data_IF_096515501403
#
_entry.id   IF_096515501403
#
_cell.length_a   1.000
_cell.length_b   1.000
_cell.length_c   1.000
_cell.angle_alpha   90.00
_cell.angle_beta   90.00
_cell.angle_gamma   90.00
#
_symmetry.space_group_name_H-M   'P 1'
#
loop_
_entity.id
_entity.type
_entity.pdbx_description
1 polymer ?
#
# COMPACT_ATOMS: atom_id res chain seq x y z
N UNK A 1 64.96 22.22 6.63
CA UNK A 1 65.12 21.21 5.76
C UNK A 1 64.96 21.57 4.23
N UNK A 2 63.79 22.53 3.66
CA UNK A 2 63.84 23.88 2.47
C UNK A 2 65.26 24.56 2.65
N UNK A 3 65.74 25.32 3.45
CA UNK A 3 67.13 25.39 3.62
C UNK A 3 68.43 25.39 3.22
N UNK A 4 68.29 23.22 3.47
CA UNK A 4 69.65 22.81 3.28
C UNK A 4 69.48 22.13 2.06
N UNK A 5 68.39 21.73 1.35
CA UNK A 5 68.20 21.39 0.19
C UNK A 5 68.77 22.38 -1.13
N UNK A 6 67.86 23.32 -0.33
CA UNK A 6 68.61 25.01 -1.39
C UNK A 6 69.87 25.23 -1.68
N UNK A 7 70.64 24.28 -0.30
CA UNK A 7 72.18 24.94 -0.40
C UNK A 7 72.77 23.75 -1.47
N UNK A 8 72.25 22.65 -0.93
CA UNK A 8 72.53 21.56 -2.05
C UNK A 8 72.28 21.31 -3.65
N UNK A 9 71.36 22.54 -3.93
CA UNK A 9 70.90 22.67 -5.29
C UNK A 9 71.82 23.52 -6.05
N UNK A 10 72.20 24.42 -5.16
CA UNK A 10 73.01 25.84 -5.32
C UNK A 10 74.66 25.17 -5.44
N UNK A 11 75.00 24.11 -5.09
CA UNK A 11 76.40 23.25 -5.46
C UNK A 11 76.03 22.57 -6.49
N UNK A 12 74.82 21.91 -6.76
CA UNK A 12 74.82 21.39 -8.43
C UNK A 12 75.13 22.10 -9.38
N UNK A 13 74.07 23.16 -9.86
CA UNK A 13 74.44 24.11 -10.48
C UNK A 13 75.69 24.57 -10.82
N UNK A 14 76.16 24.74 -9.65
CA UNK A 14 77.75 25.60 -10.08
C UNK A 14 79.06 23.81 -10.16
N UNK A 15 78.59 23.09 -10.00
CA UNK A 15 79.38 21.78 -10.17
C UNK A 15 79.62 21.62 -11.61
N UNK A 16 78.45 21.43 -12.48
CA UNK A 16 78.15 20.80 -13.72
C UNK A 16 78.82 21.52 -15.12
N UNK A 17 79.27 22.98 -14.36
CA UNK A 17 80.05 24.20 -15.37
C UNK A 17 81.63 24.05 -15.27
N UNK A 18 82.33 22.96 -14.68
CA UNK A 18 83.50 23.20 -14.45
C UNK A 18 84.28 21.44 -15.16
N UNK A 19 84.91 21.31 -16.23
CA UNK A 19 85.78 20.00 -16.50
C UNK A 19 87.43 20.51 -16.18
N UNK A 20 87.67 21.23 -15.06
CA UNK A 20 88.92 21.84 -14.65
C UNK A 20 88.91 21.72 -12.95
N UNK A 21 89.51 21.22 -12.45
CA UNK A 21 89.49 21.00 -10.83
C UNK A 21 89.67 21.99 -10.50
N UNK A 22 88.88 22.76 -9.80
CA UNK A 22 89.21 23.68 -8.50
C UNK A 22 90.17 23.24 -8.15
N UNK A 23 91.45 24.64 -8.59
CA UNK A 23 93.14 25.01 -8.13
C UNK A 23 92.73 24.16 -6.52
N UNK A 24 91.75 25.62 -6.00
CA UNK A 24 91.99 25.12 -4.20
C UNK A 24 91.20 23.91 -3.72
N UNK A 25 90.12 22.99 -4.24
CA UNK A 25 90.24 21.39 -4.07
C UNK A 25 91.38 20.36 -4.23
N UNK A 26 92.28 20.82 -5.21
CA UNK A 26 93.59 20.28 -5.37
C UNK A 26 94.59 20.84 -3.99
N UNK A 27 94.76 22.39 -4.30
CA UNK A 27 95.57 22.61 -3.04
C UNK A 27 95.31 21.76 -1.68
N UNK A 28 93.99 22.26 -1.43
CA UNK A 28 93.42 21.40 0.15
C UNK A 28 93.84 20.08 0.23
N UNK A 29 94.21 19.12 -0.57
CA UNK A 29 94.29 17.65 -0.54
C UNK A 29 96.13 17.84 -0.89
N UNK A 30 96.58 18.51 -1.56
CA UNK A 30 98.21 18.75 -1.67
C UNK A 30 98.78 19.21 -0.79
N UNK A 31 98.47 20.00 -0.13
CA UNK A 31 99.57 20.40 0.97
C UNK A 31 99.84 19.69 2.38
N UNK A 32 100.52 18.59 2.70
CA UNK A 32 100.26 17.33 3.36
C UNK A 32 100.43 18.44 4.63
N UNK A 33 99.67 19.19 5.07
CA UNK A 33 99.87 19.46 6.66
C UNK A 33 98.05 19.73 7.00
N UNK A 34 97.41 19.63 5.79
CA UNK A 34 95.27 19.63 6.22
C UNK A 34 94.99 18.23 5.42
N UNK A 35 95.47 17.31 4.95
CA UNK A 35 95.25 16.29 4.23
C UNK A 35 94.16 15.19 5.03
N UNK A 36 94.31 14.71 6.74
CA UNK A 36 93.64 14.39 7.49
C UNK A 36 92.19 15.38 7.45
N UNK A 37 92.28 16.42 7.63
CA UNK A 37 90.92 17.88 7.65
C UNK A 37 90.64 17.34 6.33
N UNK A 38 90.77 17.38 5.27
CA UNK A 38 90.10 17.76 4.02
C UNK A 38 89.43 16.64 3.89
N UNK A 39 90.40 14.87 3.94
CA UNK A 39 89.69 14.20 3.87
C UNK A 39 88.64 13.40 5.14
N UNK A 40 88.48 14.18 6.22
CA UNK A 40 87.57 13.73 7.46
C UNK A 40 86.43 14.72 7.25
N UNK A 41 86.87 16.10 6.87
CA UNK A 41 85.25 16.75 6.39
C UNK A 41 84.55 15.93 5.12
N UNK A 42 84.93 15.45 4.15
CA UNK A 42 84.76 14.46 2.85
C UNK A 42 84.20 13.43 3.43
N UNK A 43 84.28 12.83 4.22
CA UNK A 43 84.21 11.96 5.15
C UNK A 43 82.48 11.88 6.00
N UNK A 44 82.97 13.28 6.49
CA UNK A 44 81.50 13.70 7.57
C UNK A 44 80.52 13.91 6.19
N UNK A 45 80.62 14.84 4.89
CA UNK A 45 79.81 15.01 4.59
C UNK A 45 79.04 13.39 3.68
N UNK A 46 79.97 12.66 3.84
CA UNK A 46 79.63 10.72 2.71
C UNK A 46 79.12 10.69 3.86
N UNK A 47 79.05 10.58 5.35
CA UNK A 47 78.12 10.14 6.51
C UNK A 47 76.57 10.73 6.84
N UNK A 48 77.06 11.83 6.98
CA UNK A 48 75.78 12.95 6.32
C UNK A 48 74.58 12.35 5.29
N UNK A 49 75.32 11.69 4.41
CA UNK A 49 74.29 11.65 3.04
C UNK A 49 73.52 10.23 3.80
N UNK A 50 74.57 9.81 4.03
CA UNK A 50 73.90 8.10 4.25
C UNK A 50 72.93 8.10 5.29
N UNK A 51 73.28 8.67 6.52
CA UNK A 51 72.12 8.98 7.60
C UNK A 51 71.50 9.89 6.90
N UNK A 52 71.11 10.47 5.98
CA UNK A 52 70.26 10.92 5.73
C UNK A 52 68.92 10.13 4.66
N UNK A 53 69.41 9.21 3.98
CA UNK A 53 68.88 8.32 3.16
C UNK A 53 68.22 7.06 4.17
N UNK A 54 69.63 7.24 5.56
CA UNK A 54 68.53 6.06 6.33
C UNK A 54 67.65 6.47 7.42
N UNK A 55 67.85 7.80 7.30
CA UNK A 55 66.79 8.33 7.98
C UNK A 55 65.26 8.84 6.96
N UNK A 56 65.57 8.60 5.75
CA UNK A 56 64.46 8.99 5.00
C UNK A 56 63.62 7.34 4.54
N UNK A 57 64.31 6.45 4.98
CA UNK A 57 63.78 4.67 5.03
C UNK A 57 63.65 4.98 5.97
N UNK A 58 63.76 4.89 7.54
CA UNK A 58 62.92 4.83 8.37
C UNK A 58 61.64 5.47 8.54
N UNK A 59 61.76 6.71 8.21
CA UNK A 59 60.25 7.53 7.82
C UNK A 59 59.86 6.63 6.89
N UNK A 60 59.84 6.37 6.10
CA UNK A 60 58.93 5.56 4.74
C UNK A 60 58.91 3.74 5.69
N UNK A 61 59.29 3.12 6.86
CA UNK A 61 59.25 2.45 7.32
C UNK A 61 57.67 2.47 8.27
N UNK A 62 58.11 3.65 9.30
CA UNK A 62 57.06 4.49 10.00
C UNK A 62 55.85 4.54 9.13
N UNK A 63 55.80 5.41 7.76
CA UNK A 63 54.44 6.00 7.43
C UNK A 63 53.80 4.79 6.96
N UNK A 64 54.58 3.89 6.49
CA UNK A 64 54.14 2.13 5.71
C UNK A 64 53.02 1.91 6.66
N UNK A 65 53.82 1.56 8.20
CA UNK A 65 52.91 0.70 9.08
C UNK A 65 51.73 1.85 9.63
N UNK A 66 52.23 3.27 9.66
CA UNK A 66 51.14 3.78 9.75
C UNK A 66 49.81 3.75 9.37
N UNK A 67 50.15 3.52 8.14
CA UNK A 67 49.08 3.54 6.86
C UNK A 67 48.34 2.42 6.77
N UNK A 68 48.94 1.34 6.76
CA UNK A 68 48.58 -0.09 7.05
C UNK A 68 47.29 0.03 7.92
N UNK A 69 47.87 0.39 9.05
CA UNK A 69 46.86 0.47 10.49
C UNK A 69 46.09 1.36 10.33
N UNK A 70 45.93 2.59 9.46
CA UNK A 70 44.99 3.31 8.85
C UNK A 70 43.67 2.88 8.40
N UNK A 71 44.35 2.48 7.24
CA UNK A 71 43.69 1.46 5.98
C UNK A 71 43.05 0.35 5.88
N UNK A 72 43.57 -0.58 6.97
CA UNK A 72 42.78 -1.74 7.71
C UNK A 72 41.57 -0.85 8.51
N UNK A 73 41.74 0.19 9.02
CA UNK A 73 40.70 0.55 10.14
C UNK A 73 39.54 0.86 9.13
N UNK A 74 39.81 1.90 8.50
CA UNK A 74 38.87 2.54 6.78
C UNK A 74 38.18 1.49 6.22
N UNK A 75 38.86 0.83 5.96
CA UNK A 75 38.59 -0.20 5.33
C UNK A 75 37.45 -1.18 5.99
N UNK A 76 37.76 -1.76 7.66
CA UNK A 76 36.19 -2.14 8.17
C UNK A 76 35.41 -1.53 8.33
N UNK A 77 35.51 0.13 8.68
CA UNK A 77 34.98 1.03 9.12
C UNK A 77 33.70 0.91 7.62
N UNK A 78 34.40 1.36 6.42
CA UNK A 78 33.41 0.89 4.94
C UNK A 78 32.51 -0.13 5.07
N UNK A 79 33.10 -1.35 5.18
CA UNK A 79 32.26 -2.56 5.50
C UNK A 79 31.19 -2.37 6.04
N UNK A 80 31.00 -2.08 7.30
CA UNK A 80 30.40 -2.03 8.54
C UNK A 80 29.59 -0.90 8.38
N UNK A 81 29.54 0.10 8.06
CA UNK A 81 28.63 1.34 7.07
C UNK A 81 28.14 0.59 6.01
N UNK A 82 28.60 -0.36 5.04
CA UNK A 82 27.46 -0.43 3.90
C UNK A 82 26.86 -1.75 4.19
N UNK A 83 27.22 -2.71 5.55
CA UNK A 83 26.19 -3.52 5.64
C UNK A 83 24.87 -2.96 6.50
N UNK A 84 25.23 -1.70 7.35
CA UNK A 84 24.23 -1.22 8.26
C UNK A 84 23.05 -0.23 6.76
N UNK A 85 24.02 -0.07 5.86
CA UNK A 85 23.25 0.65 4.52
C UNK A 85 22.21 -0.48 4.11
N UNK A 86 22.66 -1.55 3.91
CA UNK A 86 22.09 -2.59 3.77
C UNK A 86 20.69 -2.76 4.26
N UNK A 87 20.70 -2.77 5.96
CA UNK A 87 20.08 -3.43 6.98
C UNK A 87 18.89 -1.72 6.87
N UNK A 88 19.40 -0.73 6.53
CA UNK A 88 18.30 0.31 6.53
C UNK A 88 17.61 0.57 5.30
N UNK A 89 18.08 0.14 3.93
CA UNK A 89 17.51 -0.30 3.15
C UNK A 89 16.61 -1.42 3.34
N UNK A 90 16.48 -2.13 3.96
CA UNK A 90 15.58 -3.40 3.60
C UNK A 90 14.35 -2.74 4.28
N UNK A 91 14.57 -2.04 5.82
CA UNK A 91 13.90 -1.66 6.64
C UNK A 91 13.01 -0.71 6.24
N UNK A 92 13.60 -0.01 5.07
CA UNK A 92 12.95 1.23 4.39
C UNK A 92 11.94 0.49 3.49
N UNK A 93 12.64 -0.07 3.30
CA UNK A 93 11.17 -1.10 2.20
C UNK A 93 10.07 -1.87 2.61
N UNK A 94 10.32 -2.44 4.01
CA UNK A 94 9.24 -3.03 4.68
C UNK A 94 8.73 -2.03 5.06
N UNK A 95 9.28 -1.07 5.73
CA UNK A 95 7.85 0.23 6.59
C UNK A 95 7.16 0.27 5.27
N UNK A 96 7.36 0.48 3.72
CA UNK A 96 7.17 1.10 2.68
C UNK A 96 5.89 0.42 2.46
N UNK A 97 6.01 -1.04 2.62
CA UNK A 97 5.15 -2.11 2.42
C UNK A 97 4.20 -2.35 3.50
N UNK A 98 4.97 -1.75 4.44
CA UNK A 98 3.30 -1.93 5.89
C UNK A 98 2.47 -0.64 5.46
N UNK A 99 2.97 0.54 4.95
CA UNK A 99 2.39 1.57 5.04
C UNK A 99 1.60 1.47 3.51
N UNK A 100 1.47 0.26 2.97
CA UNK A 100 0.63 0.51 1.63
C UNK A 100 -0.29 -0.29 1.75
N UNK A 101 0.15 -1.27 2.80
CA UNK A 101 -0.58 -2.32 3.08
C UNK A 101 -2.15 -1.57 4.23
N UNK A 102 -1.46 -0.89 4.74
CA UNK A 102 -2.42 0.22 5.94
C UNK A 102 -3.15 0.88 4.74
N UNK A 103 -2.70 1.88 3.69
CA UNK A 103 -3.85 2.19 2.60
C UNK A 103 -4.58 1.40 2.07
N UNK A 104 -4.49 0.35 1.71
CA UNK A 104 -5.38 -0.70 0.75
C UNK A 104 -6.30 -1.05 2.01
N UNK A 105 -6.19 -1.29 3.12
CA UNK A 105 -7.15 -1.27 4.26
C UNK A 105 -8.17 -0.39 4.31
N UNK A 106 -7.54 0.75 4.34
CA UNK A 106 -8.21 2.25 4.44
C UNK A 106 -9.70 2.44 3.16
N UNK A 107 -8.75 2.11 1.91
CA UNK A 107 -9.67 1.86 1.20
C UNK A 107 -10.51 0.89 0.93
N UNK A 108 -10.44 -0.14 1.43
CA UNK A 108 -11.30 -1.33 1.48
C UNK A 108 -12.67 -1.05 2.44
N UNK A 109 -11.90 -0.28 3.41
CA UNK A 109 -12.81 -0.08 5.18
C UNK A 109 -14.04 1.31 4.13
N UNK A 110 -13.40 1.84 3.47
CA UNK A 110 -14.12 3.03 3.08
C UNK A 110 -15.33 2.84 2.04
N UNK A 111 -14.60 1.35 0.75
CA UNK A 111 -15.94 1.03 0.08
C UNK A 111 -16.67 0.25 1.25
N UNK A 112 -16.28 -0.31 2.03
CA UNK A 112 -17.37 -1.06 2.54
C UNK A 112 -18.08 -0.25 3.52
N UNK A 113 -18.27 0.99 3.74
CA UNK A 113 -18.15 2.04 4.57
C UNK A 113 -20.03 2.79 3.18
N UNK A 114 -18.98 2.83 2.17
CA UNK A 114 -20.15 3.31 1.22
C UNK A 114 -21.38 2.39 0.94
N UNK A 115 -21.08 0.93 0.69
CA UNK A 115 -21.71 -0.06 0.41
C UNK A 115 -23.00 -0.22 1.18
N UNK A 116 -22.49 -0.23 2.66
CA UNK A 116 -23.27 -0.25 3.77
C UNK A 116 -24.17 0.73 3.57
N UNK A 117 -23.83 2.07 3.66
CA UNK A 117 -24.72 3.13 3.47
C UNK A 117 -25.92 3.01 2.43
N UNK A 118 -25.49 2.96 1.14
CA UNK A 118 -26.00 2.40 -0.35
C UNK A 118 -27.53 1.52 0.13
N UNK A 119 -26.80 0.61 0.97
CA UNK A 119 -27.61 -1.11 1.67
C UNK A 119 -28.97 -0.15 2.69
N UNK A 120 -28.31 0.69 3.80
CA UNK A 120 -29.12 1.43 4.56
C UNK A 120 -30.34 2.30 3.67
N UNK A 121 -30.01 2.83 2.34
CA UNK A 121 -30.71 3.84 1.91
C UNK A 121 -32.06 3.42 0.71
N UNK A 122 -31.68 1.79 0.54
CA UNK A 122 -32.16 1.23 -0.25
C UNK A 122 -33.27 0.24 0.37
N UNK A 123 -32.86 -0.14 1.80
CA UNK A 123 -34.00 -0.44 2.99
C UNK A 123 -34.78 0.50 3.18
N UNK A 124 -34.61 1.63 3.45
CA UNK A 124 -35.53 2.99 3.78
C UNK A 124 -36.42 2.64 2.96
N UNK A 125 -35.90 3.01 1.40
CA UNK A 125 -37.05 3.16 0.38
C UNK A 125 -37.72 1.93 0.14
N UNK A 126 -37.15 0.60 0.25
CA UNK A 126 -38.25 -0.40 0.27
C UNK A 126 -39.29 -0.47 1.41
N UNK A 127 -39.12 0.33 2.65
CA UNK A 127 -39.97 0.43 3.91
C UNK A 127 -41.03 1.08 3.50
N UNK A 128 -41.02 2.15 2.50
CA UNK A 128 -41.15 3.52 2.36
C UNK A 128 -42.46 2.92 1.57
N UNK A 129 -41.67 1.98 0.42
CA UNK A 129 -42.59 1.47 -0.80
C UNK A 129 -43.82 0.41 -0.87
N UNK A 130 -43.25 -0.99 0.44
CA UNK A 130 -43.84 -1.51 1.10
C UNK A 130 -45.00 -1.18 1.94
N UNK A 131 -45.00 0.07 2.40
CA UNK A 131 -46.00 0.80 3.27
C UNK A 131 -47.28 1.28 2.40
N UNK A 132 -46.98 1.75 1.19
CA UNK A 132 -47.52 2.05 0.54
C UNK A 132 -48.51 1.03 -0.42
N UNK A 133 -47.59 -0.27 -0.69
CA UNK A 133 -47.85 -1.53 -1.28
C UNK A 133 -49.51 -1.95 -0.05
N UNK A 134 -48.74 -2.21 0.96
CA UNK A 134 -49.62 -2.26 1.92
C UNK A 134 -51.14 -1.62 2.00
N UNK A 135 -51.03 -0.34 1.74
CA UNK A 135 -52.29 0.54 1.71
C UNK A 135 -53.14 0.08 0.29
N UNK A 136 -52.48 -0.13 -0.31
CA UNK A 136 -52.98 -0.18 -2.03
C UNK A 136 -53.64 -1.63 -1.82
N UNK A 137 -53.42 -2.77 -1.03
CA UNK A 137 -53.85 -4.10 -1.20
C UNK A 137 -55.08 -3.97 -0.05
N UNK A 138 -55.01 -3.27 0.84
CA UNK A 138 -56.04 -3.32 1.71
C UNK A 138 -57.42 -2.41 1.29
N UNK A 139 -57.09 -1.83 0.24
CA UNK A 139 -58.09 -0.92 -0.35
C UNK A 139 -58.75 -1.73 -0.90
N UNK A 140 -58.25 -2.76 -1.60
CA UNK A 140 -58.16 -3.76 -2.81
C UNK A 140 -59.16 -4.90 -2.37
N UNK A 141 -58.26 -5.22 -0.83
CA UNK A 141 -58.79 -6.21 -0.19
C UNK A 141 -60.58 -5.45 0.38
N UNK A 142 -60.67 -4.94 0.90
CA UNK A 142 -61.83 -4.24 1.60
C UNK A 142 -62.95 -3.90 0.08
N UNK A 143 -62.55 -3.16 -0.64
CA UNK A 143 -63.37 -3.14 -2.00
C UNK A 143 -64.11 -4.56 -2.64
N UNK A 144 -63.41 -5.30 -2.46
CA UNK A 144 -63.60 -6.74 -2.82
C UNK A 144 -64.49 -7.40 -1.99
N UNK A 145 -64.16 -7.61 -1.19
CA UNK A 145 -65.20 -7.84 0.34
C UNK A 145 -66.08 -7.12 0.25
N UNK A 146 -66.58 -6.11 0.17
CA UNK A 146 -67.75 -5.23 0.14
C UNK A 146 -68.55 -5.49 -1.01
N UNK A 147 -67.99 -5.75 -2.20
CA UNK A 147 -68.38 -6.58 -3.65
C UNK A 147 -68.73 -7.78 -3.39
N UNK A 148 -68.13 -8.68 -2.85
CA UNK A 148 -68.63 -9.85 -2.29
C UNK A 148 -69.97 -10.32 -1.44
N UNK A 149 -69.74 -9.26 -0.25
CA UNK A 149 -70.60 -9.11 0.55
C UNK A 149 -72.20 -8.44 -0.10
N UNK A 150 -71.81 -7.34 -0.44
CA UNK A 150 -73.47 -7.24 -1.45
C UNK A 150 -73.93 -7.83 -2.47
N UNK A 151 -73.08 -8.51 -3.18
CA UNK A 151 -73.70 -9.89 -3.98
C UNK A 151 -74.87 -11.00 -2.96
N UNK A 152 -73.57 -11.30 -1.89
CA UNK A 152 -74.36 -12.21 -0.83
C UNK A 152 -75.47 -11.93 -0.55
N UNK A 153 -75.76 -10.78 -0.03
CA UNK A 153 -77.13 -10.54 0.40
C UNK A 153 -78.16 -10.56 -0.47
N UNK A 154 -77.77 -9.60 -1.74
CA UNK A 154 -79.17 -10.20 -2.86
C UNK A 154 -79.28 -11.57 -3.24
N UNK A 155 -77.98 -12.29 -3.32
CA UNK A 155 -78.48 -13.84 -3.39
C UNK A 155 -79.37 -14.41 -2.28
N UNK A 156 -78.86 -13.66 -1.40
CA UNK A 156 -79.56 -14.86 0.31
C UNK A 156 -81.30 -13.80 0.18
N UNK A 157 -81.01 -12.77 0.24
CA UNK A 157 -82.51 -12.70 -0.39
C UNK A 157 -83.48 -13.28 -0.83
N UNK A 158 -82.74 -13.10 -2.39
CA UNK A 158 -83.61 -14.22 -3.58
C UNK A 158 -83.50 -15.56 -3.31
N UNK A 159 -82.73 -16.18 -2.44
CA UNK A 159 -83.01 -17.72 -1.88
C UNK A 159 -84.48 -17.34 -1.58
N UNK A 160 -84.47 -16.78 -0.06
CA UNK A 160 -85.64 -16.88 0.56
C UNK A 160 -87.19 -16.67 -0.08
N UNK A 161 -86.79 -15.51 -0.90
CA UNK A 161 -88.06 -15.24 -1.80
C UNK A 161 -88.43 -16.28 -2.55
N UNK A 162 -87.29 -17.02 -3.34
CA UNK A 162 -87.87 -18.58 -4.42
C UNK A 162 -88.44 -19.38 -3.16
N UNK A 163 -87.76 -19.56 -1.49
CA UNK A 163 -88.06 -20.68 -1.09
C UNK A 163 -89.82 -20.56 -0.85
N UNK A 164 -89.76 -19.80 -0.14
CA UNK A 164 -91.16 -19.19 0.27
C UNK A 164 -92.61 -19.52 -0.84
N UNK A 165 -92.01 -19.06 -2.59
CA UNK A 165 -92.47 -19.36 -3.27
C UNK A 165 -92.71 -20.84 -3.78
N UNK A 166 -91.72 -21.59 -3.26
CA UNK A 166 -91.60 -23.11 -3.25
C UNK A 166 -92.38 -23.68 -2.77
N UNK A 167 -92.83 -23.48 -1.77
CA UNK A 167 -93.21 -23.70 -0.46
C UNK A 167 -95.06 -23.36 -0.73
N UNK A 168 -95.44 -22.54 -1.38
CA UNK A 168 -96.49 -22.21 -1.62
C UNK A 168 -96.71 -22.19 -3.22
N UNK A 169 -96.19 -23.57 -3.98
CA UNK A 169 -96.35 -23.84 -5.07
C UNK A 169 -97.35 -22.35 -5.94
N UNK A 170 -96.97 -21.37 -6.17
CA UNK A 170 -97.77 -19.92 -6.39
C UNK A 170 -96.66 -19.45 -7.29
N UNK A 171 -96.47 -19.91 -8.45
CA UNK A 171 -95.51 -19.21 -9.45
C UNK A 171 -95.88 -19.58 -10.53
N UNK A 172 -96.56 -18.60 -11.39
CA UNK A 172 -96.42 -18.57 -12.73
C UNK A 172 -95.18 -18.87 -13.68
N UNK A 173 -95.25 -19.35 -14.79
CA UNK A 173 -93.73 -19.69 -15.23
C UNK A 173 -92.80 -18.31 -15.74
N UNK A 174 -94.01 -17.51 -16.30
CA UNK A 174 -93.24 -15.91 -16.66
C UNK A 174 -92.60 -15.65 -15.56
N UNK A 175 -93.31 -15.09 -14.12
CA UNK A 175 -92.34 -14.89 -13.32
C UNK A 175 -91.19 -15.42 -12.85
N UNK A 176 -90.95 -16.86 -12.57
CA UNK A 176 -89.71 -17.86 -12.70
C UNK A 176 -88.79 -17.30 -14.07
N UNK A 177 -89.03 -16.70 -14.75
CA UNK A 177 -87.87 -16.31 -15.82
C UNK A 177 -87.52 -14.94 -15.93
N UNK A 178 -88.64 -13.87 -14.85
CA UNK A 178 -88.07 -12.50 -14.71
C UNK A 178 -87.22 -12.61 -13.65
N UNK A 179 -87.17 -13.72 -12.50
CA UNK A 179 -85.88 -13.92 -11.62
C UNK A 179 -85.00 -14.18 -12.09
N UNK A 180 -85.05 -15.00 -12.92
CA UNK A 180 -83.77 -15.91 -13.77
C UNK A 180 -82.89 -14.75 -14.41
N UNK A 181 -83.57 -13.95 -14.75
CA UNK A 181 -82.92 -12.52 -15.68
C UNK A 181 -82.99 -11.29 -14.66
N UNK A 182 -83.49 -11.30 -13.68
CA UNK A 182 -82.90 -10.23 -12.58
C UNK A 182 -81.39 -11.24 -12.05
N UNK A 183 -81.36 -12.06 -11.73
CA UNK A 183 -80.47 -13.46 -10.84
C UNK A 183 -79.02 -13.01 -12.22
N UNK A 184 -79.33 -12.94 -13.31
CA UNK A 184 -78.39 -12.79 -14.69
C UNK A 184 -77.79 -11.24 -14.44
N UNK A 185 -78.49 -10.01 -14.15
CA UNK A 185 -77.80 -8.90 -13.91
C UNK A 185 -76.40 -8.84 -12.66
N UNK A 186 -76.92 -9.65 -11.45
CA UNK A 186 -76.32 -9.88 -10.55
C UNK A 186 -74.88 -10.33 -11.05
N UNK A 187 -75.15 -11.46 -12.15
CA UNK A 187 -74.02 -12.64 -12.71
C UNK A 187 -72.88 -11.46 -13.08
N UNK A 188 -73.30 -10.12 -13.93
CA UNK A 188 -71.76 -9.35 -14.16
C UNK A 188 -71.41 -8.76 -12.84
N UNK A 189 -72.00 -8.84 -11.77
CA UNK A 189 -70.54 -8.46 -10.46
C UNK A 189 -69.91 -9.07 -10.09
N UNK A 190 -70.07 -10.62 -10.67
CA UNK A 190 -68.58 -11.44 -9.93
C UNK A 190 -68.11 -12.02 -11.60
N UNK A 191 -66.83 -11.70 -11.16
CA UNK A 191 -65.99 -12.04 -12.64
C UNK A 191 -65.90 -13.23 -13.01
N UNK A 192 -66.71 -14.39 -12.71
CA UNK A 192 -66.65 -15.56 -13.19
C UNK A 192 -68.32 -16.04 -13.41
N UNK A 193 -67.98 -15.63 -14.93
CA UNK A 193 -69.81 -16.03 -16.07
C UNK A 193 -69.98 -17.32 -15.91
N UNK A 194 -68.93 -18.19 -15.73
CA UNK A 194 -69.14 -20.22 -15.50
C UNK A 194 -69.98 -20.18 -14.33
N UNK A 195 -70.11 -19.45 -13.57
CA UNK A 195 -71.05 -20.18 -12.72
C UNK A 195 -72.32 -19.92 -12.84
N UNK A 196 -72.85 -18.99 -13.66
CA UNK A 196 -74.47 -18.70 -14.63
C UNK A 196 -74.59 -18.79 -15.37
N UNK A 197 -73.52 -18.99 -16.49
CA UNK A 197 -73.80 -20.12 -17.89
C UNK A 197 -74.59 -21.54 -17.57
N UNK A 198 -74.39 -22.07 -16.64
CA UNK A 198 -75.53 -22.77 -16.25
C UNK A 198 -76.70 -22.50 -15.68
N UNK A 199 -77.02 -21.66 -16.14
CA UNK A 199 -78.59 -21.15 -15.62
C UNK A 199 -79.67 -21.15 -16.73
N UNK A 200 -79.39 -21.80 -17.77
CA UNK A 200 -80.32 -22.09 -18.85
C UNK A 200 -81.67 -23.43 -18.05
N UNK A 201 -82.97 -22.82 -17.76
CA UNK A 201 -83.85 -23.62 -17.42
C UNK A 201 -84.59 -23.85 -18.43
N UNK A 202 -84.68 -25.53 -18.69
CA UNK A 202 -85.17 -26.21 -19.77
C UNK A 202 -86.14 -26.22 -20.24
N UNK A 203 -86.85 -25.95 -20.78
CA UNK A 203 -88.23 -25.47 -21.39
C UNK A 203 -89.34 -26.29 -21.15
N UNK A 204 -88.79 -27.96 -21.23
CA UNK A 204 -90.04 -28.67 -20.92
C UNK A 204 -90.48 -29.10 -19.68
N UNK A 205 -90.32 -28.81 -18.59
CA UNK A 205 -90.49 -29.29 -17.43
C UNK A 205 -91.73 -28.57 -16.62
N UNK A 206 -92.02 -29.23 -15.73
CA UNK A 206 -93.49 -28.76 -14.75
C UNK A 206 -92.75 -27.46 -14.37
N UNK A 207 -93.76 -26.05 -13.48
CA UNK A 207 -93.23 -25.32 -12.82
C UNK A 207 -92.45 -25.25 -11.32
N UNK A 208 -92.95 -26.48 -11.03
CA UNK A 208 -91.98 -26.66 -9.52
C UNK A 208 -90.59 -27.17 -9.86
N UNK A 209 -90.64 -28.17 -11.21
CA UNK A 209 -89.32 -28.48 -11.28
C UNK A 209 -88.22 -27.67 -11.55
N UNK A 210 -88.54 -26.34 -12.36
CA UNK A 210 -88.05 -25.28 -12.57
C UNK A 210 -87.35 -24.28 -11.58
N UNK A 211 -88.97 -24.01 -10.54
CA UNK A 211 -88.35 -23.58 -9.70
C UNK A 211 -87.46 -24.48 -8.55
N UNK A 212 -87.20 -25.75 -8.25
CA UNK A 212 -86.18 -26.26 -7.25
C UNK A 212 -85.09 -26.37 -7.96
N UNK A 213 -84.65 -25.89 -9.56
CA UNK A 213 -83.59 -26.23 -10.40
C UNK A 213 -82.53 -24.75 -10.23
N UNK A 214 -83.74 -23.72 -9.73
CA UNK A 214 -83.25 -22.23 -9.21
C UNK A 214 -82.96 -22.20 -8.18
N UNK A 215 -83.47 -22.92 -7.44
CA UNK A 215 -83.10 -22.24 -6.31
C UNK A 215 -81.63 -23.15 -5.93
N UNK A 216 -81.84 -24.73 -6.38
CA UNK A 216 -80.36 -24.92 -6.60
C UNK A 216 -79.54 -24.30 -6.90
N UNK A 217 -79.70 -23.59 -7.93
CA UNK A 217 -78.77 -22.80 -8.63
C UNK A 217 -78.19 -21.71 -7.50
N UNK A 218 -78.89 -20.66 -6.98
CA UNK A 218 -79.16 -19.98 -6.73
C UNK A 218 -78.70 -20.14 -4.80
N UNK A 219 -78.21 -21.65 -4.30
CA UNK A 219 -77.73 -22.13 -3.43
C UNK A 219 -76.23 -22.17 -3.65
N UNK A 220 -76.15 -23.17 -4.85
CA UNK A 220 -74.69 -23.29 -5.19
C UNK A 220 -74.08 -21.84 -5.52
N UNK A 221 -74.32 -20.60 -6.05
CA UNK A 221 -73.67 -19.33 -6.13
C UNK A 221 -73.35 -18.97 -4.71
N UNK A 222 -74.53 -18.89 -3.64
CA UNK A 222 -74.32 -18.40 -2.69
C UNK A 222 -73.22 -19.03 -1.73
N UNK A 223 -73.00 -20.59 -1.73
CA UNK A 223 -71.88 -21.53 -1.37
C UNK A 223 -70.36 -21.02 -2.00
N UNK A 224 -70.27 -20.51 -3.29
CA UNK A 224 -68.85 -20.22 -3.83
C UNK A 224 -68.72 -18.75 -3.57
N UNK A 225 -69.42 -17.84 -3.19
CA UNK A 225 -69.50 -16.75 -2.76
C UNK A 225 -68.75 -16.78 -1.33
N UNK A 226 -69.29 -17.56 -0.55
CA UNK A 226 -69.31 -17.98 0.54
C UNK A 226 -67.54 -18.41 0.79
N UNK A 227 -66.97 -19.11 0.18
CA UNK A 227 -65.54 -20.29 -0.10
C UNK A 227 -65.18 -18.99 -0.55
N UNK A 228 -65.30 -18.16 -1.43
CA UNK A 228 -64.27 -16.78 -1.84
C UNK A 228 -64.02 -16.01 -1.10
N UNK A 229 -65.58 -15.28 -0.21
CA UNK A 229 -64.60 -14.38 1.04
C UNK A 229 -63.74 -15.43 1.82
N UNK A 230 -64.02 -16.54 2.59
CA UNK A 230 -63.30 -17.36 3.06
C UNK A 230 -61.74 -17.12 2.59
N UNK A 231 -62.02 -17.56 1.21
CA UNK A 231 -60.29 -17.55 0.45
C UNK A 231 -60.10 -16.37 0.52
N UNK A 232 -60.29 -15.24 0.21
CA UNK A 232 -59.81 -13.67 0.40
C UNK A 232 -59.59 -13.06 1.92
N UNK A 233 -60.06 -13.66 2.67
CA UNK A 233 -59.87 -13.57 4.39
C UNK A 233 -58.25 -14.84 4.81
N UNK A 234 -58.58 -16.01 4.44
CA UNK A 234 -57.37 -16.71 4.58
C UNK A 234 -55.49 -15.74 3.76
N UNK A 235 -56.42 -15.25 2.36
CA UNK A 235 -54.94 -14.84 1.45
C UNK A 235 -54.69 -12.86 1.90
N UNK A 236 -55.80 -12.50 2.45
CA UNK A 236 -55.26 -11.29 3.51
C UNK A 236 -54.56 -11.43 4.53
N UNK A 237 -55.02 -12.44 5.87
CA UNK A 237 -54.20 -12.89 6.38
C UNK A 237 -52.35 -13.56 6.33
N UNK A 238 -52.27 -14.33 5.46
CA UNK A 238 -51.11 -14.36 4.62
C UNK A 238 -50.30 -13.71 4.57
N UNK A 239 -50.81 -12.14 3.37
CA UNK A 239 -50.13 -11.42 3.09
C UNK A 239 -49.93 -10.19 4.27
N UNK A 240 -50.76 -10.16 5.26
CA UNK A 240 -50.50 -9.45 5.98
C UNK A 240 -49.12 -10.19 6.70
N UNK A 241 -49.55 -10.98 7.36
CA UNK A 241 -48.37 -11.90 8.06
C UNK A 241 -46.89 -11.54 7.58
N UNK A 242 -46.86 -11.91 6.19
CA UNK A 242 -45.58 -12.08 4.90
C UNK A 242 -44.88 -10.15 4.83
N UNK A 243 -45.69 -9.55 4.69
CA UNK A 243 -45.45 -7.69 5.41
C UNK A 243 -45.10 -7.96 6.64
N UNK A 244 -45.63 -7.97 7.79
CA UNK A 244 -44.98 -7.83 9.00
C UNK A 244 -43.55 -8.53 9.43
N UNK A 245 -43.46 -9.76 8.48
CA UNK A 245 -41.85 -10.68 8.59
C UNK A 245 -41.31 -9.92 8.01
N UNK A 246 -41.72 -9.01 6.59
CA UNK A 246 -40.54 -8.59 5.56
C UNK A 246 -40.07 -7.31 6.25
N UNK A 247 -41.63 -6.76 6.41
CA UNK A 247 -40.72 -5.51 7.47
C UNK A 247 -40.02 -5.64 8.86
N UNK A 248 -39.93 -6.80 9.57
CA UNK A 248 -39.02 -6.92 10.76
C UNK A 248 -37.38 -7.00 10.16
N UNK A 249 -37.23 -8.29 9.31
CA UNK A 249 -36.14 -8.23 8.66
C UNK A 249 -35.44 -6.79 7.86
N UNK A 250 -36.24 -6.25 7.45
CA UNK A 250 -35.57 -5.48 6.96
C UNK A 250 -35.50 -3.97 7.94
N UNK A 251 -36.25 -3.88 9.27
CA UNK A 251 -35.96 -3.02 10.03
C UNK A 251 -34.67 -3.72 11.17
N UNK A 252 -34.40 -4.80 11.35
CA UNK A 252 -33.63 -5.79 12.02
C UNK A 252 -32.29 -5.53 11.02
N UNK A 253 -32.35 -5.47 10.10
CA UNK A 253 -31.06 -5.59 9.16
C UNK A 253 -30.34 -4.01 8.83
N UNK A 254 -31.57 -3.11 9.29
CA UNK A 254 -30.84 -1.47 9.37
C UNK A 254 -30.55 -1.42 10.51
N UNK A 255 -30.48 -2.08 11.40
CA UNK A 255 -29.98 -1.66 13.10
C UNK A 255 -28.77 -2.52 13.35
N UNK A 256 -28.85 -4.02 12.43
CA UNK A 256 -27.19 -4.63 12.40
C UNK A 256 -26.33 -4.34 11.46
N UNK A 257 -26.84 -3.22 10.75
CA UNK A 257 -25.86 -1.93 8.82
C UNK A 257 -25.62 -1.36 10.07
N UNK A 258 -25.99 -0.18 11.06
CA UNK A 258 -26.06 0.65 11.81
C UNK A 258 -24.93 0.39 12.50
N UNK A 259 -25.28 -0.39 13.60
CA UNK A 259 -23.94 -0.87 14.30
C UNK A 259 -22.51 -1.46 13.82
N UNK A 260 -22.90 -2.20 12.43
CA UNK A 260 -21.22 -2.59 11.82
C UNK A 260 -20.79 -1.16 11.13
N UNK A 261 -21.69 0.11 10.64
CA UNK A 261 -21.43 0.84 9.93
C UNK A 261 -20.18 1.91 11.12
N UNK A 262 -21.19 1.99 12.51
CA UNK A 262 -20.29 2.83 13.29
C UNK A 262 -18.55 2.50 13.88
N UNK A 263 -19.18 0.88 13.88
CA UNK A 263 -17.64 -0.13 14.33
C UNK A 263 -17.11 0.09 13.51
N UNK A 264 -17.05 0.24 11.80
CA UNK A 264 -16.37 0.17 10.80
C UNK A 264 -15.62 2.08 10.66
N UNK A 265 -16.40 2.79 11.03
CA UNK A 265 -16.23 3.57 11.06
C UNK A 265 -15.09 4.53 12.00
N UNK A 266 -15.31 3.38 13.05
CA UNK A 266 -14.12 3.56 14.33
C UNK A 266 -12.63 2.91 14.44
N UNK A 267 -12.94 1.71 13.11
CA UNK A 267 -11.97 0.70 12.82
C UNK A 267 -11.16 1.94 11.67
N UNK A 268 -11.88 2.64 10.98
CA UNK A 268 -11.20 3.72 9.81
C UNK A 268 -10.38 4.93 10.41
N UNK A 269 -11.49 5.60 11.42
CA UNK A 269 -10.33 6.46 12.34
C UNK A 269 -9.05 5.87 12.72
N UNK A 270 -9.11 4.37 13.48
CA UNK A 270 -7.69 4.03 13.58
C UNK A 270 -6.51 3.71 12.92
N UNK A 271 -7.00 3.40 11.43
CA UNK A 271 -6.23 3.16 10.45
C UNK A 271 -5.38 4.18 10.16
N UNK A 272 -6.63 5.53 10.07
CA UNK A 272 -6.16 7.12 9.85
C UNK A 272 -4.65 7.59 10.59
N UNK A 273 -5.05 6.97 12.08
CA UNK A 273 -3.76 6.77 12.84
C UNK A 273 -3.16 6.08 12.72
N UNK A 274 -2.83 4.95 12.87
CA UNK A 274 -1.93 3.91 12.45
C UNK A 274 -1.43 4.25 10.85
N UNK A 275 -1.78 5.07 9.96
CA UNK A 275 -0.99 5.20 8.58
C UNK A 275 -0.17 6.60 8.94
N UNK A 276 -0.63 7.62 10.02
CA UNK A 276 0.56 8.97 10.19
C UNK A 276 1.29 8.40 11.05
N UNK A 277 1.17 7.11 12.06
CA UNK A 277 2.92 6.27 12.56
C UNK A 277 3.28 5.37 11.29
N UNK A 278 2.80 5.20 10.63
CA UNK A 278 3.84 4.63 9.76
C UNK A 278 4.19 5.38 8.92
N UNK A 279 3.60 6.58 8.09
CA UNK A 279 4.43 7.39 7.51
C UNK A 279 5.27 7.94 8.38
N UNK A 280 5.81 8.23 9.80
CA UNK A 280 6.42 8.85 10.66
C UNK A 280 7.50 7.92 10.56
N UNK A 281 7.29 6.73 10.54
CA UNK A 281 8.33 5.45 10.63
C UNK A 281 9.05 5.52 8.99
N UNK A 282 8.66 5.59 7.95
CA UNK A 282 9.12 5.76 6.99
C UNK A 282 9.77 7.09 6.77
N UNK A 283 9.50 8.28 6.80
CA UNK A 283 10.65 8.93 6.92
C UNK A 283 11.63 9.21 7.69
N UNK A 284 11.59 8.56 9.28
CA UNK A 284 13.11 8.03 9.83
C UNK A 284 13.53 7.35 9.44
N UNK A 285 13.06 6.18 8.79
CA UNK A 285 13.93 5.22 7.82
C UNK A 285 14.84 6.05 6.52
N UNK A 286 14.05 6.72 6.23
CA UNK A 286 14.25 7.37 5.01
C UNK A 286 15.88 8.25 5.57
N UNK A 287 15.73 8.92 6.27
CA UNK A 287 16.36 9.85 7.25
C UNK A 287 17.50 8.86 8.14
N UNK A 288 17.92 8.06 8.35
CA UNK A 288 18.80 7.16 9.00
C UNK A 288 19.67 6.66 7.53
N UNK A 289 18.79 5.85 6.54
CA UNK A 289 19.34 5.29 5.33
C UNK A 289 20.29 6.66 4.64
N UNK A 290 19.64 8.07 4.53
CA UNK A 290 20.44 8.87 4.16
C UNK A 290 21.48 9.48 5.24
N UNK A 291 21.45 9.34 5.64
CA UNK A 291 22.76 9.85 7.09
C UNK A 291 23.61 8.50 6.90
N UNK A 292 23.61 7.02 6.53
CA UNK A 292 24.03 6.03 6.44
C UNK A 292 24.72 6.16 5.14
N UNK A 293 23.99 6.35 4.43
CA UNK A 293 24.83 6.63 2.39
C UNK A 293 25.99 8.05 2.81
N UNK A 294 25.66 9.11 3.64
CA UNK A 294 26.42 10.18 3.61
C UNK A 294 27.92 9.97 4.59
N UNK A 295 27.93 9.31 5.54
CA UNK A 295 28.51 8.63 6.51
C UNK A 295 29.85 7.70 5.52
N UNK A 296 29.14 6.54 4.69
CA UNK A 296 29.86 6.00 4.02
C UNK A 296 30.96 7.07 2.99
N UNK A 297 30.26 7.56 2.44
CA UNK A 297 30.93 8.50 1.12
C UNK A 297 31.34 9.48 2.01
N UNK A 298 31.61 9.87 3.15
CA UNK A 298 32.45 11.06 3.68
C UNK A 298 33.89 10.17 4.28
N UNK A 299 33.31 8.97 4.81
CA UNK A 299 34.26 7.49 4.89
C UNK A 299 35.30 7.07 3.99
N UNK A 300 34.66 7.28 2.90
CA UNK A 300 35.63 6.70 1.80
C UNK A 300 36.44 8.25 1.07
N UNK A 301 35.87 9.34 1.17
CA UNK A 301 36.55 10.33 0.75
C UNK A 301 37.97 10.60 1.83
N UNK A 302 37.54 10.15 2.77
CA UNK A 302 38.75 10.58 3.87
C UNK A 302 40.20 9.63 3.70
N UNK A 303 39.76 8.48 3.47
CA UNK A 303 40.41 7.36 2.70
C UNK A 303 41.53 7.94 1.64
N UNK A 304 40.36 7.97 0.54
CA UNK A 304 41.32 8.62 -0.83
C UNK A 304 42.22 9.53 -0.26
N UNK A 305 42.12 11.12 0.45
CA UNK A 305 42.48 12.07 -0.01
C UNK A 305 44.00 11.23 1.08
N UNK A 306 43.85 10.72 2.41
CA UNK A 306 44.61 10.05 3.21
C UNK A 306 45.98 9.31 2.15
N UNK A 307 45.19 8.39 1.28
CA UNK A 307 45.80 7.67 0.27
C UNK A 307 46.64 8.43 -0.79
N UNK A 308 46.00 9.39 -1.05
CA UNK A 308 46.87 10.30 -1.93
C UNK A 308 47.74 10.78 -1.57
N UNK A 309 47.72 11.64 0.08
CA UNK A 309 48.74 12.19 0.75
C UNK A 309 49.86 11.19 0.82
N UNK A 310 49.66 9.67 0.93
CA UNK A 310 50.90 8.77 1.57
C UNK A 310 51.47 8.52 0.45
N UNK A 311 50.97 8.46 -0.82
CA UNK A 311 51.64 7.68 -2.16
C UNK A 311 52.58 9.14 -2.40
N UNK A 312 52.42 10.62 -2.52
CA UNK A 312 52.38 11.38 -2.59
C UNK A 312 54.09 11.69 -1.92
N UNK A 313 53.67 11.52 -0.16
CA UNK A 313 54.88 11.96 0.37
C UNK A 313 55.89 10.70 0.05
N UNK A 314 55.52 9.28 -0.20
CA UNK A 314 56.34 8.18 -0.53
C UNK A 314 57.18 8.45 -1.77
N UNK A 315 56.82 8.51 -3.01
CA UNK A 315 57.49 9.37 -3.95
C UNK A 315 58.41 10.24 -4.05
N UNK A 316 57.93 11.18 -2.98
CA UNK A 316 59.17 12.34 -2.83
C UNK A 316 60.52 11.77 -1.93
N UNK A 317 59.76 10.94 -0.83
CA UNK A 317 60.80 10.38 0.26
C UNK A 317 61.78 9.63 -0.91
N UNK A 318 61.15 8.78 -1.73
CA UNK A 318 62.06 8.02 -2.91
C UNK A 318 62.91 8.87 -3.96
N UNK A 319 62.69 9.88 -4.33
CA UNK A 319 63.18 11.25 -5.20
C UNK A 319 64.48 11.51 -4.22
N UNK A 320 64.37 11.99 -2.99
CA UNK A 320 65.12 12.29 -2.27
C UNK A 320 66.23 11.33 -2.16
N UNK A 321 65.76 10.13 -1.88
CA UNK A 321 66.97 8.94 -1.95
C UNK A 321 67.79 8.90 -3.11
N UNK A 322 67.25 8.92 -4.37
CA UNK A 322 67.55 8.76 -5.55
C UNK A 322 68.93 9.64 -5.25
N UNK A 323 68.26 11.20 -5.46
CA UNK A 323 69.61 12.41 -5.65
C UNK A 323 70.35 12.47 -4.45
N UNK A 324 70.43 11.63 -3.31
CA UNK A 324 71.35 11.49 -1.96
C UNK A 324 72.37 10.21 -2.74
N UNK A 325 71.85 9.30 -3.36
CA UNK A 325 72.49 8.34 -4.17
C UNK A 325 73.32 8.87 -5.17
N UNK A 326 72.94 9.63 -5.62
CA UNK A 326 73.52 10.29 -6.88
C UNK A 326 74.50 10.79 -6.73
N UNK A 327 74.16 12.33 -5.58
CA UNK A 327 75.11 12.99 -4.83
C UNK A 327 76.57 12.08 -4.48
N UNK A 328 76.44 10.76 -3.64
CA UNK A 328 77.62 10.18 -2.79
C UNK A 328 77.59 9.53 -3.72
N UNK A 329 77.94 8.91 -5.47
CA UNK A 329 78.80 8.65 -6.28
C UNK A 329 79.45 9.52 -6.75
N UNK A 330 79.03 10.85 -7.10
CA UNK A 330 79.74 11.76 -7.27
C UNK A 330 80.91 12.27 -6.52
N UNK A 331 80.73 12.18 -5.23
CA UNK A 331 81.58 12.09 -4.03
C UNK A 331 82.94 11.04 -3.91
N UNK A 332 82.22 10.25 -3.98
CA UNK A 332 83.37 8.59 -4.38
C UNK A 332 84.05 8.90 -5.55
N UNK A 333 83.29 9.16 -6.47
CA UNK A 333 84.19 9.28 -8.02
C UNK A 333 85.76 10.84 -7.65
N UNK A 334 84.66 11.41 -6.98
CA UNK A 334 85.80 12.99 -7.14
C UNK A 334 87.29 12.76 -6.39
N UNK A 335 86.87 11.48 -5.15
CA UNK A 335 87.82 11.27 -4.11
C UNK A 335 88.94 10.46 -4.86
N UNK A 336 87.68 9.75 -5.34
CA UNK A 336 88.85 8.59 -6.93
C UNK A 336 90.02 9.10 -7.68
N UNK A 337 89.54 9.78 -8.71
CA UNK A 337 89.96 10.83 -9.36
C UNK A 337 91.47 11.58 -8.55
N UNK A 338 91.11 12.35 -7.27
CA UNK A 338 91.70 13.11 -6.46
C UNK A 338 93.10 11.93 -5.81
N UNK A 339 92.72 10.88 -5.35
CA UNK A 339 94.00 9.81 -5.26
C UNK A 339 94.48 9.11 -6.76
N UNK A 340 93.93 9.26 -7.61
CA UNK A 340 94.79 8.38 -8.48
C UNK A 340 95.61 9.77 -9.04
N UNK A 341 95.76 10.97 -9.21
CA UNK A 341 96.18 12.00 -9.21
C UNK A 341 97.15 12.24 -8.17
N UNK A 342 96.94 11.85 -6.75
CA UNK A 342 98.28 11.78 -5.80
C UNK A 342 99.19 10.51 -6.22
N UNK A 343 98.39 9.60 -6.38
CA UNK A 343 99.23 8.83 -7.04
C UNK A 343 100.68 8.83 -7.82
N UNK A 344 100.07 9.41 -9.15
CA UNK A 344 100.69 9.82 -10.24
C UNK A 344 102.01 10.88 -9.64
N UNK A 345 101.60 11.26 -9.02
CA UNK A 345 102.79 12.96 -8.27
C UNK A 345 103.61 12.13 -7.34
N UNK A 346 103.70 11.09 -6.91
CA UNK A 346 104.61 10.34 -5.92
C UNK A 346 104.68 11.04 -4.61
N UNK A 347 103.46 10.94 -4.31
CA UNK A 347 102.73 11.75 -2.93
C UNK A 347 101.92 10.52 -1.92
#
# INVERSE_FOLDING_TARGET
MRLLIGLTLITIILCQQQHKFNPEFLNLISTGTGLGTARDAIQAVLQLLEDLKNANVELDRKADKAFQEYEGGVLNDCAAFTGIMKENNESLQKNSEDLEAVDDKIAQTTDYLNWNEKRRKSNDMKLEDLAEQRCEANSLFIDALRDYREALNVLEWVNGDLQLKEQNAFLQKEEAQEYTSKLSLYTNMIDHKEVFSQVEVSQEDQANQVVSEIVGKVQGLISKIQEHIQTLEEQEITSANDFVDYRRNLLNEQVLLKQEYDSRLKFLNSLEDDKELAQDVVSQCEKILGNTQRILQQTQNAYNQQKAKYVMEKQKRHEENQIIIEITMLYHQKIAQAEEFLQKKGV
#
